data_IF_881364342681
#
_entry.id   IF_881364342681
#
_cell.length_a   1.000
_cell.length_b   1.000
_cell.length_c   1.000
_cell.angle_alpha   90.00
_cell.angle_beta   90.00
_cell.angle_gamma   90.00
#
_symmetry.space_group_name_H-M   'P 1'
#
loop_
_entity.id
_entity.type
_entity.pdbx_description
1 polymer ?
#
# COMPACT_ATOMS: atom_id res chain seq x y z
N UNK A 1 7.01 6.05 16.46
CA UNK A 1 8.04 4.82 16.03
C UNK A 1 8.89 5.06 14.65
N UNK A 2 10.00 5.67 14.57
CA UNK A 2 10.70 5.63 13.44
C UNK A 2 11.03 4.97 12.67
N UNK A 3 11.74 4.00 12.87
CA UNK A 3 12.60 3.16 12.75
C UNK A 3 11.17 1.47 12.27
N UNK A 4 10.05 1.34 13.03
CA UNK A 4 9.01 0.73 12.47
C UNK A 4 9.06 1.25 11.07
N UNK A 5 8.72 2.58 10.64
CA UNK A 5 7.70 3.41 10.01
C UNK A 5 8.90 3.36 8.65
N UNK A 6 10.18 3.42 8.86
CA UNK A 6 11.12 3.57 8.37
C UNK A 6 11.27 1.95 7.37
N UNK A 7 11.44 0.92 8.04
CA UNK A 7 11.53 -0.41 7.81
C UNK A 7 10.57 -0.90 6.65
N UNK A 8 8.91 -0.37 7.50
CA UNK A 8 7.98 -0.86 6.44
C UNK A 8 7.70 -0.25 5.18
N UNK A 9 8.18 0.98 4.97
CA UNK A 9 8.47 2.40 3.89
C UNK A 9 9.07 1.25 3.15
N UNK A 10 10.41 1.21 3.44
CA UNK A 10 11.14 0.26 2.62
C UNK A 10 10.42 -0.69 1.91
N UNK A 11 10.55 -1.94 2.61
CA UNK A 11 10.08 -2.58 2.49
C UNK A 11 8.23 -2.92 1.09
N UNK A 12 7.24 -1.89 1.07
CA UNK A 12 6.48 -1.35 0.62
C UNK A 12 7.28 -0.78 -1.12
N UNK A 13 8.08 -0.12 -0.77
CA UNK A 13 8.86 -0.03 -1.75
C UNK A 13 9.72 -0.80 -2.27
N UNK A 14 10.23 -2.20 -2.15
CA UNK A 14 10.54 -3.12 -2.77
C UNK A 14 9.86 -4.07 -2.94
N UNK A 15 8.14 -4.00 -2.78
CA UNK A 15 7.36 -4.69 -3.43
C UNK A 15 6.97 -5.96 -2.52
N UNK A 16 7.26 -5.67 -0.78
CA UNK A 16 6.57 -6.36 -0.31
C UNK A 16 5.69 -6.68 -0.48
N UNK A 17 4.46 -8.05 0.22
CA UNK A 17 2.78 -7.68 0.09
C UNK A 17 2.90 -7.28 1.57
N UNK A 18 1.51 -6.59 1.97
CA UNK A 18 1.06 -6.25 3.53
C UNK A 18 0.65 -6.98 3.93
N UNK A 19 0.89 -8.69 3.62
CA UNK A 19 0.93 -9.83 4.87
C UNK A 19 2.32 -9.93 5.57
N UNK A 20 3.17 -10.00 4.33
CA UNK A 20 4.30 -10.27 5.07
C UNK A 20 5.32 -8.70 5.78
N UNK A 21 4.95 -7.72 5.91
CA UNK A 21 4.93 -6.59 6.09
C UNK A 21 4.57 -6.69 7.80
N UNK A 22 3.09 -7.40 7.70
CA UNK A 22 2.25 -7.36 8.89
C UNK A 22 2.97 -8.31 9.92
N UNK A 23 3.26 -9.60 9.16
CA UNK A 23 4.02 -10.73 9.28
C UNK A 23 5.30 -10.36 10.48
N UNK A 24 6.30 -9.75 9.48
CA UNK A 24 7.74 -9.47 9.84
C UNK A 24 8.04 -8.22 11.11
N UNK A 25 6.95 -7.51 11.22
CA UNK A 25 6.60 -6.11 12.18
C UNK A 25 6.07 -6.58 13.30
N UNK A 26 5.39 -7.89 13.32
CA UNK A 26 4.46 -8.81 14.39
C UNK A 26 3.24 -7.60 14.66
N UNK A 27 2.81 -7.38 13.97
CA UNK A 27 1.04 -6.42 13.99
C UNK A 27 0.45 -7.55 13.99
N UNK A 28 -0.26 -6.87 14.79
CA UNK A 28 -1.67 -7.95 15.73
C UNK A 28 -3.13 -7.96 14.96
N UNK A 29 -3.03 -6.88 14.07
CA UNK A 29 -4.06 -6.56 13.59
C UNK A 29 -3.48 -5.78 11.64
N UNK A 30 -4.26 -6.78 10.80
CA UNK A 30 -3.98 -5.99 9.34
C UNK A 30 -4.19 -4.31 9.34
N UNK A 31 -5.41 -4.11 9.93
CA UNK A 31 -5.76 -2.79 10.12
C UNK A 31 -4.47 -1.75 9.83
N UNK A 32 -3.28 -2.50 11.61
CA UNK A 32 -2.37 -1.40 11.84
C UNK A 32 -1.53 -1.45 10.49
N UNK A 33 -1.35 -2.64 9.65
CA UNK A 33 -0.43 -3.05 8.49
C UNK A 33 -1.04 -1.91 7.21
N UNK A 34 -1.92 -1.67 7.47
CA UNK A 34 -2.69 -0.91 6.32
C UNK A 34 -2.54 0.71 6.18
N UNK A 35 -1.87 1.09 7.20
CA UNK A 35 -1.63 2.45 7.09
C UNK A 35 -0.22 2.49 6.03
N UNK A 36 0.44 1.69 5.80
CA UNK A 36 1.12 1.01 4.54
C UNK A 36 0.91 1.16 3.33
N UNK A 37 -0.73 0.96 2.72
CA UNK A 37 -1.19 0.25 1.72
C UNK A 37 -0.94 1.33 0.47
N UNK A 38 -1.40 2.80 1.35
CA UNK A 38 -0.99 4.29 0.00
C UNK A 38 0.61 4.57 -0.37
N UNK A 39 1.55 3.56 0.07
CA UNK A 39 3.05 4.15 0.08
C UNK A 39 2.95 2.79 -1.82
N UNK A 40 2.20 1.51 -2.07
CA UNK A 40 2.13 0.82 -2.82
C UNK A 40 1.51 1.25 -4.28
N UNK A 41 2.30 2.93 -4.70
CA UNK A 41 1.68 3.11 -6.43
C UNK A 41 1.37 2.37 -7.06
N UNK A 42 2.83 1.51 -7.48
CA UNK A 42 2.15 0.34 -8.64
C UNK A 42 1.18 -0.39 -8.53
N UNK A 43 1.04 -1.33 -7.32
CA UNK A 43 -0.32 -1.58 -7.29
C UNK A 43 -1.38 -0.94 -7.43
N UNK A 44 -1.48 0.24 -6.73
CA UNK A 44 -2.31 1.39 -6.81
C UNK A 44 -2.66 1.79 -8.58
N UNK A 45 -2.09 1.83 -9.37
CA UNK A 45 -2.06 2.25 -10.62
C UNK A 45 -2.33 1.43 -11.45
N UNK A 46 -2.04 -0.03 -11.37
CA UNK A 46 -2.78 -1.44 -11.51
C UNK A 46 -4.13 -1.67 -11.62
N UNK A 47 -4.73 -1.14 -10.67
CA UNK A 47 -6.18 -1.02 -10.32
C UNK A 47 -7.04 -0.28 -10.58
N UNK A 48 -5.89 1.37 -10.79
CA UNK A 48 -6.55 2.79 -11.33
C UNK A 48 -7.56 2.19 -12.51
N UNK A 49 -8.82 2.61 -12.27
CA UNK A 49 -10.04 3.08 -13.64
C UNK A 49 -9.62 4.59 -14.30
N UNK A 50 -9.60 4.80 -15.22
CA UNK A 50 -9.76 5.95 -16.00
C UNK A 50 -10.77 6.95 -15.39
N UNK A 51 -10.18 8.21 -15.59
CA UNK A 51 -10.83 9.29 -14.63
C UNK A 51 -12.69 9.60 -15.28
N UNK A 52 -13.72 9.72 -15.25
CA UNK A 52 -14.70 9.51 -15.81
C UNK A 52 -15.13 10.39 -16.94
N UNK A 53 -13.87 11.17 -17.00
CA UNK A 53 -14.19 11.99 -18.76
C UNK A 53 -14.55 11.48 -19.99
N UNK A 54 -14.77 10.14 -20.29
CA UNK A 54 -14.99 9.76 -21.20
C UNK A 54 -16.25 8.68 -21.15
N UNK A 55 -17.12 9.39 -20.60
CA UNK A 55 -18.64 8.64 -20.62
C UNK A 55 -19.52 9.84 -20.47
N UNK A 56 -18.98 10.58 -19.91
CA UNK A 56 -20.11 12.52 -19.92
C UNK A 56 -19.79 13.30 -21.48
N UNK A 57 -19.32 12.62 -22.43
CA UNK A 57 -19.14 12.86 -23.84
C UNK A 57 -19.79 12.31 -24.87
N UNK A 58 -20.57 11.27 -24.03
CA UNK A 58 -21.49 10.56 -25.37
C UNK A 58 -23.07 10.94 -24.87
#
# INVERSE_FOLDING_TARGET
HVLRHSLATNLVRSGASLDEIGDLLRHRSRATTMIYAKLDTDGLRSIAQPWPIAEAAR
#
